data_IF_045865076179
#
_entry.id   IF_045865076179
#
_cell.length_a   1.000
_cell.length_b   1.000
_cell.length_c   1.000
_cell.angle_alpha   90.00
_cell.angle_beta   90.00
_cell.angle_gamma   90.00
#
_symmetry.space_group_name_H-M   'P 1'
#
loop_
_entity.id
_entity.type
_entity.pdbx_description
1 polymer ?
#
# COMPACT_ATOMS: atom_id res chain seq x y z
N UNK A 1 -56.48 -32.28 20.37
CA UNK A 1 -55.79 -30.79 20.65
C UNK A 1 -54.71 -30.82 20.24
N UNK A 2 -53.77 -30.37 18.82
CA UNK A 2 -52.80 -30.03 18.13
C UNK A 2 -51.60 -30.65 18.69
N UNK A 3 -51.05 -31.42 17.61
CA UNK A 3 -49.83 -32.11 17.05
C UNK A 3 -48.48 -31.05 17.10
N UNK A 4 -47.49 -31.04 18.08
CA UNK A 4 -45.89 -29.93 17.75
C UNK A 4 -45.03 -30.91 17.30
N UNK A 5 -45.05 -30.71 15.57
CA UNK A 5 -43.84 -30.96 15.05
C UNK A 5 -42.55 -30.13 15.39
N UNK A 6 -41.82 -30.54 15.69
CA UNK A 6 -40.24 -30.00 16.24
C UNK A 6 -39.54 -29.89 14.58
N UNK A 7 -39.31 -28.97 13.78
CA UNK A 7 -38.57 -29.10 12.67
C UNK A 7 -37.16 -28.88 13.23
N UNK A 8 -36.18 -29.59 12.95
CA UNK A 8 -34.97 -29.44 13.41
C UNK A 8 -34.31 -28.75 11.81
N UNK A 9 -34.38 -27.78 12.12
CA UNK A 9 -33.68 -27.24 10.60
C UNK A 9 -31.79 -27.26 10.62
N UNK A 10 -31.33 -28.18 10.02
CA UNK A 10 -30.09 -28.42 10.00
C UNK A 10 -29.27 -27.60 9.18
N UNK A 11 -28.60 -26.25 9.75
CA UNK A 11 -27.85 -25.36 9.09
C UNK A 11 -26.73 -25.98 8.14
N UNK A 12 -26.92 -25.82 6.96
CA UNK A 12 -26.32 -26.15 6.45
C UNK A 12 -24.88 -25.01 6.03
N UNK A 13 -23.83 -24.82 7.33
CA UNK A 13 -22.37 -23.96 6.83
C UNK A 13 -22.31 -24.26 5.34
N UNK A 14 -22.33 -23.67 4.56
CA UNK A 14 -21.50 -23.02 3.43
C UNK A 14 -20.13 -22.73 3.95
N UNK A 15 -19.41 -23.52 3.70
CA UNK A 15 -17.95 -23.29 3.75
C UNK A 15 -17.67 -22.48 2.62
N UNK A 16 -18.22 -21.45 1.76
CA UNK A 16 -17.62 -21.19 1.04
C UNK A 16 -15.69 -21.28 0.95
N UNK A 17 -14.83 -22.17 0.66
CA UNK A 17 -13.70 -21.80 0.52
C UNK A 17 -13.06 -20.54 -0.55
N UNK A 18 -12.78 -19.95 -0.30
CA UNK A 18 -12.20 -17.95 -0.60
C UNK A 18 -11.03 -19.25 -1.41
N UNK A 19 -11.05 -19.48 -2.62
CA UNK A 19 -9.95 -19.92 -3.22
C UNK A 19 -8.91 -18.95 -3.22
N UNK A 20 -7.99 -18.63 -3.11
CA UNK A 20 -6.84 -17.67 -3.51
C UNK A 20 -7.37 -17.51 -5.02
N UNK A 21 -7.52 -16.15 -4.50
CA UNK A 21 -7.54 -15.11 -5.40
C UNK A 21 -6.75 -14.89 -6.79
N UNK A 22 -6.22 -15.61 -7.56
CA UNK A 22 -5.19 -15.29 -8.60
C UNK A 22 -5.74 -14.85 -9.69
N UNK A 23 -4.84 -14.20 -10.34
CA UNK A 23 -5.20 -12.75 -11.71
C UNK A 23 -3.97 -13.30 -12.50
N UNK A 24 -3.62 -13.88 -13.67
CA UNK A 24 -2.65 -13.80 -14.56
C UNK A 24 -2.83 -13.27 -15.21
N UNK A 25 -1.92 -12.37 -16.35
CA UNK A 25 -2.14 -11.46 -17.50
C UNK A 25 -0.85 -11.93 -18.49
N UNK A 26 -1.75 -12.03 -19.33
CA UNK A 26 -0.42 -11.92 -20.62
C UNK A 26 -0.50 -10.97 -21.35
N UNK A 27 0.50 -10.21 -21.60
CA UNK A 27 0.79 -9.16 -22.52
C UNK A 27 1.71 -9.11 -23.47
N UNK A 28 1.87 -10.15 -23.74
CA UNK A 28 2.66 -10.19 -25.05
C UNK A 28 1.75 -10.39 -26.19
N UNK A 29 2.32 -10.33 -26.99
CA UNK A 29 1.54 -9.75 -29.11
C UNK A 29 1.61 -10.94 -29.68
N UNK A 30 1.44 -12.10 -29.02
CA UNK A 30 1.27 -13.22 -29.66
C UNK A 30 -0.03 -13.92 -29.70
N UNK A 31 -0.61 -14.31 -30.85
CA UNK A 31 -2.00 -14.78 -30.95
C UNK A 31 -2.62 -15.88 -29.90
N UNK A 32 -1.28 -16.90 -29.27
CA UNK A 32 -1.73 -17.85 -28.43
C UNK A 32 -1.37 -16.93 -26.84
N UNK A 33 -2.03 -17.35 -25.77
CA UNK A 33 -2.61 -17.31 -24.38
C UNK A 33 -1.94 -18.18 -23.77
N UNK A 34 -1.25 -18.34 -23.00
CA UNK A 34 -0.80 -19.14 -22.15
C UNK A 34 -2.31 -19.82 -20.66
N UNK A 35 -2.19 -21.03 -20.63
CA UNK A 35 -3.52 -21.32 -20.38
C UNK A 35 -3.81 -21.23 -19.04
N UNK A 36 -4.90 -20.42 -18.12
CA UNK A 36 -5.37 -19.77 -17.30
C UNK A 36 -4.52 -18.18 -17.11
N UNK A 37 -4.13 -17.78 -18.09
CA UNK A 37 -3.50 -16.57 -18.42
C UNK A 37 -5.03 -15.83 -19.26
N UNK A 38 -5.24 -14.66 -18.83
CA UNK A 38 -6.33 -13.27 -19.62
C UNK A 38 -5.22 -12.65 -20.34
N UNK A 39 -5.45 -12.55 -21.64
CA UNK A 39 -4.86 -12.18 -22.55
C UNK A 39 -5.13 -10.48 -22.95
N UNK A 40 -3.98 -9.64 -22.63
CA UNK A 40 -3.97 -8.12 -22.34
C UNK A 40 -3.83 -7.66 -23.41
N UNK A 41 -4.57 -6.64 -24.19
CA UNK A 41 -4.29 -6.10 -25.91
C UNK A 41 -4.59 -4.66 -25.28
N UNK A 42 -4.16 -3.68 -26.64
CA UNK A 42 -3.62 -2.24 -26.07
C UNK A 42 -5.01 -1.64 -26.40
N UNK A 43 -6.13 -2.24 -26.24
CA UNK A 43 -7.45 -2.09 -26.45
C UNK A 43 -8.54 -2.04 -24.62
N UNK A 44 -7.52 -2.26 -24.08
CA UNK A 44 -8.11 -3.40 -22.96
C UNK A 44 -7.78 -2.36 -21.52
N UNK A 45 -9.18 -1.21 -22.09
CA UNK A 45 -8.85 -0.22 -20.57
C UNK A 45 -9.26 -1.24 -19.18
N UNK A 46 -9.08 -0.67 -18.38
CA UNK A 46 -9.93 -0.42 -17.18
C UNK A 46 -11.27 0.06 -17.36
N UNK A 47 -12.22 -0.77 -16.66
CA UNK A 47 -13.19 0.10 -16.60
C UNK A 47 -13.78 -1.20 -15.26
N UNK A 48 -14.88 -0.41 -13.80
CA UNK A 48 -15.63 -1.60 -12.89
C UNK A 48 -15.86 -2.41 -13.26
N UNK A 49 -16.77 -2.61 -14.78
CA UNK A 49 -17.81 -3.76 -14.87
C UNK A 49 -16.73 -4.81 -15.24
N UNK A 50 -15.48 -4.48 -15.94
CA UNK A 50 -14.69 -5.54 -16.16
C UNK A 50 -13.52 -6.19 -15.21
N UNK A 51 -13.28 -5.21 -14.44
CA UNK A 51 -12.41 -5.18 -13.13
C UNK A 51 -10.56 -5.19 -13.17
N UNK A 52 -10.31 -4.76 -14.67
CA UNK A 52 -8.84 -5.14 -14.94
C UNK A 52 -8.58 -4.21 -16.23
N UNK A 53 -7.42 -3.75 -16.26
CA UNK A 53 -6.88 -3.10 -17.87
C UNK A 53 -5.92 -2.44 -17.48
N UNK A 54 -5.81 -1.15 -18.72
CA UNK A 54 -4.56 -0.09 -18.79
C UNK A 54 -5.96 0.72 -18.36
N UNK A 55 -4.82 1.70 -17.49
CA UNK A 55 -5.24 2.70 -16.75
C UNK A 55 -4.22 3.95 -16.45
N UNK A 56 -4.86 5.39 -16.30
CA UNK A 56 -4.14 6.48 -16.23
C UNK A 56 -3.33 7.35 -16.95
N UNK A 57 -3.15 6.38 -18.02
CA UNK A 57 -2.43 7.12 -19.26
C UNK A 57 -2.97 5.87 -20.55
N UNK A 58 -2.65 6.43 -21.35
CA UNK A 58 -2.94 5.10 -22.89
C UNK A 58 -2.48 3.87 -22.52
N UNK A 59 -2.48 3.10 -23.79
CA UNK A 59 -2.01 1.87 -23.95
C UNK A 59 -0.73 1.89 -24.33
N UNK A 60 0.61 1.11 -23.92
CA UNK A 60 1.93 0.80 -24.50
C UNK A 60 1.85 0.79 -25.72
N UNK A 61 2.11 1.43 -26.90
CA UNK A 61 2.25 1.32 -28.90
C UNK A 61 3.37 0.84 -29.05
N UNK A 62 4.24 0.19 -28.28
CA UNK A 62 5.82 -0.11 -28.52
C UNK A 62 6.24 1.29 -29.48
N UNK A 63 5.95 2.05 -29.91
CA UNK A 63 7.00 3.07 -30.20
C UNK A 63 6.96 4.07 -29.02
N UNK A 64 6.23 4.98 -28.22
CA UNK A 64 6.72 5.33 -27.07
C UNK A 64 6.53 4.72 -25.63
N UNK A 65 7.99 5.75 -24.87
CA UNK A 65 8.34 5.02 -23.46
C UNK A 65 7.98 5.59 -22.60
N UNK A 66 6.91 6.13 -23.08
CA UNK A 66 5.76 6.85 -21.58
C UNK A 66 5.68 5.55 -20.82
N UNK A 67 5.57 5.88 -19.21
CA UNK A 67 5.08 5.35 -18.32
C UNK A 67 3.64 4.58 -18.39
N UNK A 68 3.19 3.98 -18.02
CA UNK A 68 1.86 2.81 -18.37
C UNK A 68 1.45 2.14 -16.83
N UNK A 69 -0.09 2.28 -17.27
CA UNK A 69 -0.27 1.83 -15.35
C UNK A 69 -0.91 0.79 -15.71
N UNK A 70 -1.50 -0.40 -15.70
CA UNK A 70 -2.36 -1.47 -15.17
C UNK A 70 -3.24 -2.00 -13.72
N UNK A 71 -4.56 -1.84 -13.70
CA UNK A 71 -4.86 -1.73 -12.54
C UNK A 71 -6.07 -2.96 -12.41
N UNK A 72 -6.46 -3.75 -11.18
CA UNK A 72 -7.34 -4.68 -10.48
C UNK A 72 -8.08 -4.61 -9.34
N UNK A 73 -9.13 -4.56 -10.09
CA UNK A 73 -10.19 -4.49 -9.00
C UNK A 73 -10.25 -5.99 -7.92
N UNK A 74 -10.14 -5.48 -6.48
CA UNK A 74 -9.61 -6.32 -5.83
C UNK A 74 -9.68 -6.11 -4.04
N UNK A 75 -10.13 -6.78 -3.45
CA UNK A 75 -10.95 -6.59 -2.06
C UNK A 75 -9.03 -6.17 -1.70
N UNK A 76 -9.95 -5.56 -0.02
CA UNK A 76 -8.43 -4.92 0.79
C UNK A 76 -8.11 -6.33 1.10
N UNK A 77 -6.59 -6.44 1.44
CA UNK A 77 -5.74 -7.44 1.71
C UNK A 77 -4.00 -7.20 1.30
N UNK A 78 -3.70 -8.36 0.91
CA UNK A 78 -1.84 -8.34 0.90
C UNK A 78 -1.94 -9.19 -0.39
N UNK A 79 -1.20 -9.06 -1.29
CA UNK A 79 -1.19 -9.61 -3.03
C UNK A 79 0.46 -9.33 -3.28
N UNK A 80 0.65 -11.06 -3.29
CA UNK A 80 1.56 -11.30 -3.89
C UNK A 80 1.75 -11.07 -5.42
N UNK A 81 2.77 -10.27 -6.03
CA UNK A 81 3.05 -9.62 -6.85
C UNK A 81 3.82 -10.20 -8.08
N UNK A 82 3.71 -11.25 -8.86
CA UNK A 82 5.10 -11.50 -9.89
C UNK A 82 5.36 -10.88 -11.04
N UNK A 83 6.03 -10.09 -11.38
CA UNK A 83 6.16 -9.12 -12.84
C UNK A 83 7.21 -9.79 -13.46
N UNK A 84 6.74 -10.15 -14.70
CA UNK A 84 8.02 -11.27 -15.74
C UNK A 84 8.16 -9.52 -16.66
N UNK A 85 9.56 -9.18 -16.18
CA UNK A 85 10.20 -7.57 -17.21
C UNK A 85 10.81 -8.06 -18.02
N UNK A 86 10.82 -7.75 -18.87
CA UNK A 86 11.50 -7.74 -20.09
C UNK A 86 10.70 -8.11 -21.85
N UNK A 87 11.67 -8.06 -22.71
CA UNK A 87 11.14 -8.40 -24.09
C UNK A 87 11.73 -9.12 -24.80
N UNK A 88 11.26 -10.45 -25.85
CA UNK A 88 12.07 -11.21 -26.88
C UNK A 88 12.32 -10.43 -28.17
N UNK A 89 12.16 -8.94 -28.01
CA UNK A 89 11.99 -8.19 -29.38
C UNK A 89 13.23 -7.00 -29.06
N UNK A 90 13.27 -6.00 -27.73
CA UNK A 90 14.10 -5.40 -27.56
C UNK A 90 14.87 -5.63 -26.11
N UNK A 91 15.93 -4.61 -26.11
CA UNK A 91 16.24 -4.33 -24.83
C UNK A 91 15.15 -2.90 -24.03
N UNK A 92 15.58 -3.82 -22.70
CA UNK A 92 14.09 -2.36 -22.04
C UNK A 92 15.08 -1.82 -20.25
N UNK A 93 14.37 -0.71 -19.62
CA UNK A 93 14.70 -0.58 -18.23
C UNK A 93 13.59 -0.11 -17.59
N UNK A 94 13.00 -1.25 -17.12
CA UNK A 94 12.00 -0.89 -16.14
C UNK A 94 11.72 -0.71 -14.54
N UNK A 95 11.37 0.34 -13.99
CA UNK A 95 10.90 0.94 -12.69
C UNK A 95 9.74 0.09 -12.55
N UNK A 96 9.36 -0.46 -10.92
CA UNK A 96 7.95 -0.97 -11.10
C UNK A 96 7.81 -0.48 -9.56
N UNK A 97 6.33 0.23 -9.85
CA UNK A 97 6.07 1.34 -8.54
C UNK A 97 4.55 0.70 -8.48
N UNK A 98 3.90 0.46 -7.17
CA UNK A 98 1.71 0.48 -7.18
C UNK A 98 1.81 1.34 -6.12
N UNK A 99 0.53 1.60 -6.46
CA UNK A 99 -0.37 2.62 -5.89
C UNK A 99 0.58 4.29 -6.01
N UNK A 100 0.14 5.15 -5.42
CA UNK A 100 0.53 6.16 -4.93
C UNK A 100 1.99 5.96 -5.26
N UNK A 101 3.01 5.54 -5.96
CA UNK A 101 4.39 5.73 -5.99
C UNK A 101 5.05 4.53 -5.22
N UNK A 102 4.72 3.81 -4.41
CA UNK A 102 5.34 2.56 -3.57
C UNK A 102 6.54 1.97 -4.28
N UNK A 103 7.40 1.99 -4.37
CA UNK A 103 9.02 1.60 -5.31
C UNK A 103 9.40 0.06 -4.57
N UNK A 104 9.61 -0.65 -5.83
CA UNK A 104 9.81 -1.92 -5.52
C UNK A 104 10.87 -2.30 -6.15
N UNK A 105 10.84 -1.97 -7.78
CA UNK A 105 12.03 -2.27 -8.17
C UNK A 105 12.62 -0.66 -9.12
N UNK A 106 13.95 -0.28 -9.10
CA UNK A 106 14.28 0.66 -9.81
C UNK A 106 15.00 0.16 -11.06
N UNK A 107 15.25 0.60 -11.99
CA UNK A 107 15.71 0.51 -13.23
C UNK A 107 15.97 -0.78 -13.54
N UNK A 108 15.08 -1.92 -13.39
CA UNK A 108 15.26 -3.41 -14.00
C UNK A 108 16.04 -3.09 -15.02
N UNK A 109 16.72 -3.35 -15.67
CA UNK A 109 17.59 -3.74 -17.07
C UNK A 109 17.31 -5.32 -17.36
N UNK A 110 16.83 -4.88 -18.86
CA UNK A 110 16.62 -6.21 -19.37
C UNK A 110 17.73 -6.18 -20.79
N UNK A 111 18.27 -7.62 -21.41
CA UNK A 111 18.36 -7.10 -22.86
C UNK A 111 17.58 -7.99 -23.76
N UNK A 112 17.93 -8.06 -25.20
CA UNK A 112 16.81 -8.31 -25.82
C UNK A 112 16.70 -9.78 -25.87
N UNK A 113 15.25 -10.78 -25.63
CA UNK A 113 15.38 -11.69 -25.54
C UNK A 113 15.37 -12.11 -24.30
N UNK A 114 15.68 -11.15 -23.09
CA UNK A 114 15.96 -10.96 -21.51
C UNK A 114 14.41 -11.39 -20.98
N UNK A 115 14.38 -11.77 -19.63
CA UNK A 115 13.24 -12.47 -19.36
C UNK A 115 13.10 -12.63 -17.79
N UNK A 116 12.92 -11.13 -17.11
CA UNK A 116 13.22 -11.57 -14.98
C UNK A 116 11.97 -11.48 -14.51
N UNK A 117 11.55 -12.42 -13.63
CA UNK A 117 10.95 -12.48 -12.37
C UNK A 117 11.37 -11.31 -11.15
N UNK A 118 10.25 -10.40 -11.48
CA UNK A 118 10.37 -9.49 -10.30
C UNK A 118 9.01 -9.27 -9.30
N UNK A 119 9.37 -9.53 -8.14
CA UNK A 119 8.29 -10.38 -6.99
C UNK A 119 8.37 -9.99 -5.75
N UNK A 120 7.10 -8.83 -5.16
CA UNK A 120 7.16 -7.97 -4.36
C UNK A 120 5.58 -8.17 -3.57
N UNK A 121 5.35 -8.22 -2.46
CA UNK A 121 4.18 -7.94 -1.94
C UNK A 121 3.56 -6.63 -1.71
N UNK A 122 2.00 -6.35 -2.20
CA UNK A 122 1.81 -5.11 -2.11
C UNK A 122 0.16 -5.21 -1.12
N UNK A 123 0.25 -4.13 0.14
CA UNK A 123 -1.31 -4.21 0.46
C UNK A 123 -1.85 -3.24 -0.68
N UNK A 124 -3.34 -3.53 -0.44
CA UNK A 124 -4.44 -2.48 -0.94
C UNK A 124 -5.31 -2.49 0.07
N UNK A 125 -5.74 -1.37 0.04
CA UNK A 125 -7.10 -0.92 0.78
C UNK A 125 -8.09 0.16 0.35
N UNK A 126 -9.13 0.52 1.04
CA UNK A 126 -10.19 0.99 0.34
C UNK A 126 -10.23 2.22 1.77
N UNK A 127 -11.42 3.36 1.91
CA UNK A 127 -11.50 3.03 3.25
C UNK A 127 -12.83 3.10 4.11
N UNK A 128 -12.91 1.79 3.44
CA UNK A 128 -14.48 1.15 4.23
C UNK A 128 -13.89 0.37 5.65
N UNK A 129 -14.45 0.51 6.99
CA UNK A 129 -14.36 -0.17 8.12
C UNK A 129 -15.24 -0.36 8.19
N UNK A 130 -16.29 -0.47 8.39
CA UNK A 130 -17.83 -1.36 8.82
C UNK A 130 -18.72 -0.66 7.58
N UNK A 131 -20.16 -0.94 8.40
CA UNK A 131 -21.44 -0.71 7.27
C UNK A 131 -21.94 0.37 7.97
N UNK A 132 -21.27 1.31 8.63
CA UNK A 132 -21.40 2.59 9.15
C UNK A 132 -20.07 3.39 9.17
N UNK A 133 -19.14 3.18 9.05
CA UNK A 133 -17.70 4.11 9.00
C UNK A 133 -16.84 3.61 8.02
N UNK A 134 -16.17 4.73 7.65
CA UNK A 134 -15.11 4.83 6.61
C UNK A 134 -14.38 5.71 7.03
N UNK A 135 -13.15 5.55 7.09
CA UNK A 135 -12.05 6.43 6.71
C UNK A 135 -11.86 7.93 5.97
N UNK A 136 -11.95 9.17 7.64
CA UNK A 136 -11.61 10.67 6.66
C UNK A 136 -10.99 10.82 5.86
N UNK A 137 -11.21 10.50 5.04
CA UNK A 137 -9.93 11.50 3.56
C UNK A 137 -9.97 12.45 3.35
N UNK A 138 -8.91 13.15 3.03
CA UNK A 138 -9.47 15.14 2.44
C UNK A 138 -9.54 14.91 1.82
N UNK A 139 -10.23 16.19 1.04
CA UNK A 139 -10.31 16.32 -0.70
C UNK A 139 -9.29 15.48 -1.63
N UNK A 140 -8.27 16.04 -1.39
CA UNK A 140 -6.70 15.95 -1.97
C UNK A 140 -6.43 14.59 -2.13
N UNK A 141 -7.02 13.37 -1.02
CA UNK A 141 -6.88 12.35 -1.16
C UNK A 141 -8.11 11.23 -2.03
N UNK A 142 -8.57 12.02 -2.30
CA UNK A 142 -9.65 11.01 -3.01
C UNK A 142 -9.65 10.63 -4.60
N UNK A 143 -8.46 11.37 -4.96
CA UNK A 143 -7.25 11.41 -5.89
C UNK A 143 -6.56 10.22 -6.00
N UNK A 144 -5.72 9.85 -4.75
CA UNK A 144 -5.06 8.96 -3.99
C UNK A 144 -5.44 7.59 -4.87
N UNK A 145 -4.42 6.59 -5.01
CA UNK A 145 -4.96 5.22 -5.35
C UNK A 145 -4.36 4.40 -4.44
N UNK A 146 -4.41 5.04 -3.39
CA UNK A 146 -4.16 4.03 -1.69
C UNK A 146 -5.68 3.57 -1.02
N UNK A 147 -6.37 4.36 -1.46
CA UNK A 147 -7.88 4.42 -1.02
C UNK A 147 -8.85 4.15 -2.21
N UNK A 148 -9.02 3.46 -2.93
CA UNK A 148 -10.18 3.33 -3.93
C UNK A 148 -10.12 1.61 -3.52
N UNK A 149 -11.23 1.09 -4.80
CA UNK A 149 -11.81 -0.44 -4.89
C UNK A 149 -10.32 -1.07 -5.66
N UNK A 150 -9.18 -0.58 -6.05
CA UNK A 150 -8.43 -1.81 -6.90
C UNK A 150 -7.10 -1.20 -6.82
N UNK A 151 -6.33 -2.64 -6.78
CA UNK A 151 -4.67 -2.51 -6.94
C UNK A 151 -4.19 -1.80 -8.24
N UNK A 152 -3.24 -0.68 -8.15
CA UNK A 152 -2.90 -0.02 -9.19
C UNK A 152 -1.09 -0.28 -9.64
N UNK A 153 -0.81 -0.71 -10.52
CA UNK A 153 0.64 -1.09 -10.82
C UNK A 153 1.11 0.42 -11.67
N UNK A 154 2.69 0.66 -11.51
CA UNK A 154 2.97 1.79 -12.65
C UNK A 154 4.69 0.83 -12.98
N UNK A 155 4.39 0.62 -14.68
CA UNK A 155 5.58 0.35 -15.51
C UNK A 155 6.40 1.77 -15.84
N UNK A 156 6.96 2.39 -15.46
CA UNK A 156 8.02 3.63 -15.90
C UNK A 156 9.54 3.03 -16.17
N UNK A 157 10.42 3.93 -16.69
CA UNK A 157 12.28 3.63 -17.43
C UNK A 157 11.98 4.08 -18.48
N UNK A 158 13.29 4.26 -19.01
CA UNK A 158 13.69 4.52 -20.34
C UNK A 158 12.78 3.75 -21.33
N UNK A 159 12.15 2.03 -21.16
CA UNK A 159 11.66 1.63 -21.98
C UNK A 159 10.98 0.65 -21.05
N UNK A 160 9.91 1.04 -20.35
CA UNK A 160 8.90 0.30 -20.19
C UNK A 160 8.38 -1.32 -20.69
N UNK A 161 8.98 -2.11 -19.78
CA UNK A 161 8.29 -3.69 -20.44
C UNK A 161 7.48 -4.26 -19.65
N UNK A 162 6.19 -5.10 -19.81
CA UNK A 162 5.77 -6.24 -18.94
C UNK A 162 5.47 -7.42 -19.77
N UNK A 163 5.72 -8.50 -19.55
CA UNK A 163 5.78 -9.63 -20.38
C UNK A 163 4.38 -10.32 -19.77
N UNK A 164 4.28 -10.58 -18.08
CA UNK A 164 3.61 -11.16 -18.07
C UNK A 164 3.17 -10.25 -16.26
N UNK A 165 1.91 -11.10 -15.98
CA UNK A 165 1.92 -10.26 -14.28
C UNK A 165 1.05 -11.31 -13.41
N UNK A 166 1.14 -11.33 -13.15
CA UNK A 166 0.47 -12.31 -12.07
C UNK A 166 0.52 -11.86 -10.43
N UNK A 167 -1.07 -11.88 -10.64
CA UNK A 167 -1.46 -11.52 -9.24
C UNK A 167 -1.85 -12.01 -7.93
N UNK A 168 -1.56 -12.48 -6.74
CA UNK A 168 -2.32 -13.71 -5.66
C UNK A 168 -2.57 -13.24 -4.35
N UNK A 169 -3.69 -13.51 -4.17
CA UNK A 169 -3.87 -12.94 -2.49
C UNK A 169 -3.38 -13.70 -1.67
N UNK A 170 -2.80 -13.05 -0.67
CA UNK A 170 -1.98 -14.08 0.54
C UNK A 170 -2.42 -13.37 1.71
N UNK A 171 -2.55 -14.57 2.79
CA UNK A 171 -2.94 -14.01 4.34
C UNK A 171 -1.86 -14.38 4.80
N UNK A 172 -0.70 -15.30 5.01
CA UNK A 172 0.36 -15.52 5.42
C UNK A 172 0.97 -14.55 5.20
N UNK A 173 1.50 -13.23 5.53
CA UNK A 173 2.46 -12.66 5.14
C UNK A 173 2.72 -11.47 6.25
N UNK A 174 4.18 -11.62 7.07
CA UNK A 174 4.07 -10.48 7.92
C UNK A 174 3.88 -8.94 7.37
N UNK A 175 2.82 -8.25 8.05
CA UNK A 175 2.49 -6.92 7.86
C UNK A 175 3.31 -5.80 8.61
N UNK A 176 4.19 -4.93 7.71
CA UNK A 176 4.81 -3.80 8.37
C UNK A 176 3.49 -2.44 8.39
N UNK A 177 2.60 -2.07 9.16
CA UNK A 177 1.77 -1.20 9.11
C UNK A 177 2.66 0.34 8.72
N UNK A 178 2.68 1.29 8.06
CA UNK A 178 3.13 2.27 8.25
C UNK A 178 1.98 3.91 8.61
N UNK A 179 2.36 3.76 9.90
CA UNK A 179 1.68 5.45 10.32
C UNK A 179 2.34 6.37 10.42
N UNK A 180 1.99 7.57 10.16
CA UNK A 180 2.53 8.65 10.06
C UNK A 180 2.28 9.92 9.39
N UNK A 181 3.34 10.48 8.80
CA UNK A 181 2.70 12.38 8.43
C UNK A 181 3.55 11.96 6.56
N UNK A 182 3.37 13.55 6.57
CA UNK A 182 4.03 13.51 5.20
C UNK A 182 5.46 12.92 5.33
N UNK A 183 6.23 13.06 6.00
CA UNK A 183 8.01 11.92 5.87
C UNK A 183 7.83 11.01 5.89
N UNK A 184 6.46 10.06 5.94
CA UNK A 184 6.12 8.40 5.57
C UNK A 184 5.24 8.24 4.52
N UNK A 185 4.51 9.29 4.28
CA UNK A 185 3.12 8.98 3.03
C UNK A 185 3.70 8.88 1.93
N UNK A 186 2.99 8.00 1.55
CA UNK A 186 2.96 7.63 -0.35
C UNK A 186 2.76 9.46 -0.97
N UNK A 187 3.53 10.01 -1.68
CA UNK A 187 3.92 11.34 -2.05
C UNK A 187 2.96 11.19 -3.62
N UNK A 188 2.39 11.46 -4.09
CA UNK A 188 2.10 11.00 -5.79
C UNK A 188 2.69 11.71 -6.78
N UNK A 189 3.07 13.29 -6.33
CA UNK A 189 4.20 14.08 -6.90
C UNK A 189 5.65 14.36 -6.98
N UNK A 190 6.06 14.15 -8.33
CA UNK A 190 7.73 14.44 -8.00
C UNK A 190 7.77 16.06 -7.89
N UNK A 191 9.15 16.09 -7.28
CA UNK A 191 10.29 15.27 -6.85
C UNK A 191 9.96 14.87 -5.25
N UNK A 192 8.76 15.14 -4.72
CA UNK A 192 8.46 14.45 -3.32
C UNK A 192 8.33 13.49 -3.17
N UNK A 193 9.34 12.45 -2.33
CA UNK A 193 9.50 11.29 -1.69
C UNK A 193 9.09 11.12 -0.26
N UNK A 194 8.98 9.96 0.42
CA UNK A 194 8.77 9.96 2.01
C UNK A 194 9.72 8.33 2.08
N UNK A 195 10.42 8.02 3.50
CA UNK A 195 11.35 6.38 3.62
C UNK A 195 9.83 5.59 3.48
N UNK A 196 8.60 6.03 3.87
CA UNK A 196 7.79 4.83 3.83
C UNK A 196 7.17 4.57 2.39
N UNK A 197 7.66 5.06 1.29
CA UNK A 197 7.22 4.96 0.31
C UNK A 197 8.13 4.68 -0.56
N UNK A 198 9.84 4.29 -0.02
CA UNK A 198 11.07 3.42 -0.77
C UNK A 198 11.14 2.52 -0.14
N UNK A 199 11.03 2.42 1.26
CA UNK A 199 11.23 0.58 1.85
C UNK A 199 11.09 -0.52 1.20
N UNK A 200 9.91 0.06 0.78
CA UNK A 200 10.01 -1.59 0.36
C UNK A 200 10.92 -2.43 -0.68
N UNK A 201 11.58 -1.50 -1.62
CA UNK A 201 12.83 -1.62 -2.36
C UNK A 201 13.62 -2.57 -1.23
N UNK A 202 13.82 -2.14 -0.33
CA UNK A 202 15.33 -2.71 0.53
C UNK A 202 14.72 -4.04 1.08
N UNK A 203 13.64 -4.52 1.12
CA UNK A 203 13.15 -5.99 1.25
C UNK A 203 12.51 -6.86 0.05
N UNK A 204 12.33 -8.34 0.61
CA UNK A 204 11.96 -9.36 -0.38
C UNK A 204 10.34 -9.16 -0.24
N UNK A 205 9.66 -10.06 -1.39
CA UNK A 205 8.24 -10.44 -0.77
C UNK A 205 7.97 -11.05 0.38
N UNK A 206 9.01 -11.44 0.85
CA UNK A 206 8.30 -11.88 2.45
C UNK A 206 7.75 -11.23 3.90
N UNK A 207 7.96 -9.47 3.43
CA UNK A 207 6.76 -8.66 3.97
C UNK A 207 6.32 -7.99 3.33
N UNK A 208 5.45 -7.40 4.14
CA UNK A 208 4.52 -6.48 2.81
C UNK A 208 4.61 -5.34 3.69
N UNK A 209 4.34 -4.06 3.20
CA UNK A 209 4.25 -2.65 3.67
C UNK A 209 3.14 -2.12 3.34
N UNK A 210 2.36 -1.94 4.35
CA UNK A 210 0.87 -1.37 4.51
C UNK A 210 0.88 0.41 4.89
N UNK A 211 1.15 1.23 3.97
CA UNK A 211 1.69 2.67 4.39
C UNK A 211 -0.05 3.34 4.23
N UNK A 212 -0.06 3.58 5.56
CA UNK A 212 -1.16 4.43 6.38
C UNK A 212 -1.17 5.57 6.36
N UNK A 213 -0.22 5.87 6.05
CA UNK A 213 0.22 8.02 6.65
C UNK A 213 0.19 8.59 5.69
N UNK A 214 -0.14 9.75 6.08
CA UNK A 214 -0.66 11.57 5.27
C UNK A 214 -0.44 12.36 5.76
N UNK A 215 0.24 13.51 4.31
CA UNK A 215 0.63 14.80 5.06
C UNK A 215 -0.39 15.17 6.08
N UNK A 216 0.63 15.87 6.97
CA UNK A 216 -0.53 16.66 7.84
C UNK A 216 -0.94 15.83 8.91
N UNK A 217 -1.17 15.24 9.19
CA UNK A 217 -1.49 13.99 10.26
C UNK A 217 -0.71 14.23 11.04
N UNK A 218 -1.11 14.36 12.64
CA UNK A 218 -0.73 14.24 13.95
C UNK A 218 -1.25 12.41 14.16
N UNK A 219 -0.71 12.67 15.64
CA UNK A 219 -1.23 11.09 16.18
C UNK A 219 -2.47 10.79 16.25
N UNK A 220 -2.88 12.21 17.15
CA UNK A 220 -4.42 12.48 17.19
C UNK A 220 -5.70 12.68 16.46
N UNK A 221 -4.59 13.29 15.05
CA UNK A 221 -5.94 13.30 14.19
C UNK A 221 -5.67 12.23 13.01
N UNK A 222 -4.86 11.56 13.04
CA UNK A 222 -5.05 10.13 12.59
C UNK A 222 -5.99 9.01 13.11
N UNK A 223 -5.82 8.85 14.70
CA UNK A 223 -6.87 8.12 15.23
C UNK A 223 -8.33 9.21 14.97
N UNK A 224 -8.58 9.84 15.33
CA UNK A 224 -9.66 10.61 14.80
C UNK A 224 -10.17 10.20 13.29
N UNK A 225 -9.26 10.57 12.59
CA UNK A 225 -9.63 10.29 10.98
C UNK A 225 -10.03 8.34 10.78
N UNK A 226 -10.14 7.68 11.60
CA UNK A 226 -10.31 6.77 11.57
C UNK A 226 -9.39 5.45 11.04
N UNK A 227 -8.38 6.25 10.65
CA UNK A 227 -6.81 5.51 10.05
C UNK A 227 -6.24 4.37 10.93
N UNK A 228 -6.46 4.68 12.27
CA UNK A 228 -6.05 3.55 12.74
C UNK A 228 -6.96 2.11 13.15
N UNK A 229 -8.22 2.77 13.33
CA UNK A 229 -9.22 1.75 12.96
C UNK A 229 -9.21 0.96 11.94
N UNK A 230 -9.11 1.27 10.90
CA UNK A 230 -8.82 0.98 9.48
C UNK A 230 -8.06 -0.13 9.45
N UNK A 231 -6.58 0.57 10.00
CA UNK A 231 -5.17 -0.38 10.34
C UNK A 231 -5.43 -1.53 10.40
N UNK A 232 -6.31 -1.40 11.70
CA UNK A 232 -6.38 -2.69 12.94
C UNK A 232 -7.21 -3.74 12.24
N UNK A 233 -8.26 -3.74 10.88
CA UNK A 233 -8.96 -4.50 10.52
C UNK A 233 -8.25 -5.47 9.13
N UNK A 234 -6.80 -5.30 8.93
CA UNK A 234 -6.63 -5.56 7.98
C UNK A 234 -5.24 -6.52 8.80
N UNK A 235 -4.78 -6.05 10.18
CA UNK A 235 -4.06 -6.90 11.20
C UNK A 235 -4.31 -7.87 11.73
N UNK A 236 -3.04 -8.74 11.53
CA UNK A 236 -3.38 -9.98 12.71
C UNK A 236 -2.21 -10.24 13.45
N UNK A 237 -1.99 -11.30 14.30
CA UNK A 237 -1.10 -11.62 15.40
C UNK A 237 0.48 -11.43 14.55
N UNK A 238 1.49 -10.97 15.14
CA UNK A 238 2.71 -11.04 14.45
C UNK A 238 3.12 -10.07 13.24
N UNK A 239 1.88 -9.20 12.73
CA UNK A 239 2.38 -7.85 11.91
C UNK A 239 3.24 -6.98 13.34
N UNK A 240 3.31 -5.80 12.71
CA UNK A 240 4.30 -4.60 13.22
C UNK A 240 3.22 -3.56 12.85
N UNK A 241 3.32 -2.57 13.84
CA UNK A 241 3.13 -1.15 13.46
C UNK A 241 3.92 -0.55 13.65
N UNK A 242 4.47 0.43 12.77
CA UNK A 242 5.42 1.51 12.87
C UNK A 242 4.61 2.83 12.84
N UNK A 243 5.19 3.30 14.17
CA UNK A 243 4.71 5.00 14.61
C UNK A 243 5.42 5.97 14.53
N UNK A 244 5.74 6.76 13.54
CA UNK A 244 6.39 7.95 13.02
C UNK A 244 5.19 9.24 13.03
N UNK A 245 5.43 10.12 14.32
CA UNK A 245 4.82 11.29 13.92
C UNK A 245 5.76 12.32 15.35
N UNK A 246 4.80 13.64 15.28
CA UNK A 246 5.93 14.56 15.89
C UNK A 246 5.71 15.88 15.37
N UNK A 247 6.37 15.91 13.97
CA UNK A 247 6.35 17.29 12.90
C UNK A 247 5.37 17.91 13.01
N UNK A 248 4.05 17.20 13.40
CA UNK A 248 2.35 18.02 13.23
C UNK A 248 1.96 18.06 14.72
N UNK A 249 2.12 17.58 15.16
CA UNK A 249 2.23 17.42 16.60
C UNK A 249 2.72 18.77 17.29
N UNK A 250 4.20 18.65 17.28
CA UNK A 250 4.54 20.02 18.12
C UNK A 250 4.14 21.65 17.80
N UNK A 251 3.30 21.18 16.52
CA UNK A 251 2.29 22.79 15.65
C UNK A 251 1.23 22.97 16.57
N UNK A 252 0.60 21.73 17.67
CA UNK A 252 -0.97 21.96 18.08
C UNK A 252 -0.64 22.62 19.67
N UNK A 253 -1.03 23.78 19.77
CA UNK A 253 -0.99 24.50 20.86
C UNK A 253 -2.65 24.82 21.44
N UNK A 254 -2.82 24.96 22.62
CA UNK A 254 -4.32 24.91 23.88
C UNK A 254 -3.67 24.07 24.77
N UNK A 255 -5.12 24.26 25.95
CA UNK A 255 -4.69 23.26 26.79
C UNK A 255 -5.17 21.85 26.54
N UNK A 256 -3.60 20.88 27.14
CA UNK A 256 -3.66 19.46 27.13
C UNK A 256 -2.72 19.37 25.72
N UNK A 257 -2.14 20.28 25.01
CA UNK A 257 -1.68 19.88 23.97
C UNK A 257 -0.04 19.69 24.58
N UNK A 258 0.98 19.06 24.42
CA UNK A 258 2.37 18.50 24.42
C UNK A 258 3.23 17.38 24.07
N UNK A 259 4.48 17.09 24.43
CA UNK A 259 4.75 16.19 23.94
C UNK A 259 4.34 14.67 24.92
N UNK A 260 5.08 15.08 26.30
CA UNK A 260 4.44 14.08 27.74
C UNK A 260 3.00 14.29 27.75
N UNK A 261 1.84 14.49 27.19
CA UNK A 261 0.76 14.24 27.57
C UNK A 261 -0.27 14.05 26.09
N UNK A 262 -0.59 14.98 25.36
CA UNK A 262 -1.68 14.59 24.17
C UNK A 262 -0.52 13.57 23.57
N UNK A 263 0.50 13.73 22.94
CA UNK A 263 0.63 13.11 21.82
C UNK A 263 1.73 11.75 22.76
N UNK A 264 2.00 11.54 23.31
CA UNK A 264 2.15 10.36 24.16
C UNK A 264 0.55 9.32 24.67
N UNK A 265 -0.37 9.90 25.37
CA UNK A 265 -0.99 9.56 25.10
C UNK A 265 -1.87 8.63 23.62
N UNK A 266 -1.65 9.88 22.85
CA UNK A 266 -2.31 8.83 21.24
C UNK A 266 -1.53 7.94 20.78
N UNK A 267 0.14 7.90 21.04
CA UNK A 267 1.35 7.01 20.94
C UNK A 267 0.81 5.73 22.09
N UNK A 268 0.38 5.68 23.11
CA UNK A 268 -0.10 4.49 23.60
C UNK A 268 -1.04 3.90 23.33
N UNK A 269 -2.28 4.50 22.72
CA UNK A 269 -3.20 4.13 22.14
C UNK A 269 -3.56 2.99 21.15
N UNK A 270 -2.41 3.12 19.82
CA UNK A 270 -1.60 3.00 19.40
C UNK A 270 -0.96 1.13 19.79
N UNK A 271 -0.33 1.63 20.95
CA UNK A 271 0.98 0.46 21.68
C UNK A 271 -0.48 -0.44 22.19
N UNK A 272 -1.37 0.28 22.74
CA UNK A 272 -2.47 -1.12 23.53
C UNK A 272 -3.23 -1.53 22.44
N UNK A 273 -3.99 -0.76 21.44
CA UNK A 273 -4.78 -1.61 20.04
C UNK A 273 -3.84 -2.53 19.52
N UNK A 274 -2.12 -2.41 19.35
CA UNK A 274 -1.45 -3.15 18.36
C UNK A 274 -1.50 -4.44 19.59
N UNK A 275 -0.94 -4.10 20.92
CA UNK A 275 -0.82 -5.40 22.00
C UNK A 275 -1.39 -6.11 21.75
N UNK A 276 -3.08 -5.35 22.11
CA UNK A 276 -4.53 -6.52 22.61
C UNK A 276 -4.65 -7.38 20.77
N UNK A 277 -3.95 -7.76 19.70
CA UNK A 277 -4.44 -7.61 18.86
C UNK A 277 -2.62 -8.78 18.47
N UNK A 278 -1.48 -8.67 19.10
CA UNK A 278 -0.61 -9.59 19.10
C UNK A 278 -0.01 -9.29 17.88
N UNK A 279 0.03 -7.72 17.48
CA UNK A 279 0.85 -7.00 16.63
C UNK A 279 2.14 -6.21 17.75
N UNK A 280 3.34 -6.25 16.60
CA UNK A 280 4.39 -5.79 17.15
C UNK A 280 4.47 -4.00 17.30
N UNK A 281 4.41 -3.26 18.27
CA UNK A 281 4.29 -2.04 18.28
C UNK A 281 5.66 -1.55 17.99
N UNK A 282 5.76 -0.02 17.09
CA UNK A 282 7.41 0.12 17.01
C UNK A 282 7.57 1.31 17.19
N UNK A 283 8.36 2.31 17.99
CA UNK A 283 8.12 3.58 18.24
C UNK A 283 9.12 4.21 17.27
N UNK A 284 9.16 5.02 16.38
CA UNK A 284 10.23 5.71 15.49
C UNK A 284 10.30 7.64 15.29
N UNK A 285 11.25 7.38 15.71
CA UNK A 285 11.10 9.08 16.40
C UNK A 285 11.21 9.83 14.99
N UNK A 286 10.50 10.89 14.95
CA UNK A 286 10.66 11.53 13.76
C UNK A 286 11.76 12.03 13.14
N UNK A 287 11.87 11.77 11.51
CA UNK A 287 12.86 12.75 10.61
C UNK A 287 13.10 14.34 11.11
N UNK A 288 14.46 14.27 11.27
CA UNK A 288 14.67 15.67 11.65
C UNK A 288 14.54 16.55 10.26
N UNK A 289 14.46 17.71 10.92
CA UNK A 289 14.51 18.66 9.59
C UNK A 289 15.93 18.71 9.07
N UNK A 290 16.20 19.30 7.43
CA UNK A 290 17.37 19.38 7.06
C UNK A 290 18.01 20.85 7.77
N UNK A 291 18.39 21.03 9.25
CA UNK A 291 18.67 22.48 9.79
C UNK A 291 19.98 22.09 10.21
N UNK A 292 20.70 23.09 10.15
CA UNK A 292 22.42 22.83 10.43
C UNK A 292 22.57 24.19 11.66
N UNK A 293 23.25 24.21 12.72
CA UNK A 293 23.68 25.26 13.46
C UNK A 293 24.93 25.88 12.63
N UNK A 294 25.72 26.81 13.00
CA UNK A 294 27.11 27.55 12.27
C UNK A 294 27.96 26.61 12.14
N UNK A 295 28.15 25.35 13.25
CA UNK A 295 28.92 24.54 13.37
C UNK A 295 28.84 22.97 12.27
N UNK A 296 27.69 23.17 11.33
CA UNK A 296 27.02 22.07 10.77
C UNK A 296 26.69 20.78 11.46
N UNK A 297 25.86 21.03 12.94
CA UNK A 297 25.36 20.08 13.47
C UNK A 297 24.16 20.11 12.85
N UNK A 298 23.61 19.04 13.36
CA UNK A 298 21.66 19.18 12.69
C UNK A 298 21.18 19.81 14.47
N UNK A 299 20.24 21.13 13.82
CA UNK A 299 19.41 21.53 14.96
C UNK A 299 18.68 20.45 15.29
N UNK A 300 18.03 20.37 16.82
CA UNK A 300 16.94 20.06 16.83
C UNK A 300 15.58 20.70 16.64
N UNK A 301 14.66 20.32 16.16
CA UNK A 301 13.79 21.16 15.73
C UNK A 301 12.10 20.75 16.04
N UNK A 302 12.20 19.65 16.93
CA UNK A 302 11.42 18.27 17.27
C UNK A 302 11.09 19.17 18.70
N UNK A 303 11.85 19.82 19.46
CA UNK A 303 11.29 20.00 21.04
C UNK A 303 11.57 18.68 21.57
N UNK A 304 10.58 18.66 22.64
CA UNK A 304 10.39 17.09 23.52
C UNK A 304 9.82 16.06 22.65
N UNK A 305 9.14 16.30 21.48
CA UNK A 305 8.65 15.16 21.00
C UNK A 305 9.55 14.16 20.52
N UNK A 306 10.77 14.06 20.12
CA UNK A 306 11.57 12.65 19.98
C UNK A 306 11.93 11.93 21.51
N UNK A 307 12.16 13.10 22.67
CA UNK A 307 12.28 12.38 24.14
C UNK A 307 11.39 11.54 24.49
N UNK A 308 9.68 12.15 24.45
CA UNK A 308 8.36 11.62 24.37
C UNK A 308 8.00 10.71 23.70
N UNK A 309 9.13 10.04 22.80
CA UNK A 309 9.18 8.59 22.12
C UNK A 309 10.36 7.18 22.70
N UNK A 310 10.99 7.97 23.40
CA UNK A 310 11.82 7.22 24.00
C UNK A 310 11.41 6.66 24.99
#
# INVERSE_FOLDING_TARGET
MRQLIALIILGLSITLNVGAQSYKFDFTSGKKTKDGYIKITSADRYANAKGYGYDLSPSPDGKNHAPFFFSVAVPDGNYHVTAIIGSKRSAGETTLRGESRRLFYENVKTKKGELLPCSFTINKRDIHISDKEDVRIKPRERSKLNWDDKLTLEFNGDTPQLTELIIERIENVPTVFLCGNSTVVDQDNEPWASWGQMVPRFFTDSICFANYAESGESANTFIAAGRLKKALTQMKSGDYIFMEFGHNDQKQKGPGKGAFYSFMTSLKIFVDEARARGVHPVLVTPTQRRSFDENGKIKDTHLDFPDAVR
#
